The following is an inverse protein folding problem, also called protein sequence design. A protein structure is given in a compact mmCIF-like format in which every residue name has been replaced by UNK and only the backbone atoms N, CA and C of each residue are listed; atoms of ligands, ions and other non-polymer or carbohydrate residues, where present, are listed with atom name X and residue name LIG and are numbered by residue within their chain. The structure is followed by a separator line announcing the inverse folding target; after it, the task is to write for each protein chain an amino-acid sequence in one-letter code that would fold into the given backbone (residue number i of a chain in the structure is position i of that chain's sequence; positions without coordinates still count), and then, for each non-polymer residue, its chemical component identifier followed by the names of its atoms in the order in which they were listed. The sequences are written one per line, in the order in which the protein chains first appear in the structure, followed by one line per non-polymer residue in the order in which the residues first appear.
data_IF_060880854215
#
_entry.id   IF_060880854215
#
_cell.length_a   1.000
_cell.length_b   1.000
_cell.length_c   1.000
_cell.angle_alpha   90.00
_cell.angle_beta   90.00
_cell.angle_gamma   90.00
#
_symmetry.space_group_name_H-M   'P 1'
#
loop_
_entity.id
_entity.type
_entity.pdbx_description
1 polymer ?
#
# COMPACT_ATOMS: atom_id res chain seq x y z
N UNK A 1 -64.99 31.91 -37.12
CA UNK A 1 -64.20 30.49 -36.60
C UNK A 1 -62.45 30.56 -37.61
N UNK A 2 -61.56 31.34 -37.17
CA UNK A 2 -60.87 31.29 -38.14
C UNK A 2 -60.03 29.74 -37.79
N UNK A 3 -60.20 28.69 -39.46
CA UNK A 3 -59.56 27.78 -39.56
C UNK A 3 -57.82 27.99 -39.07
N UNK A 4 -57.34 27.65 -38.55
CA UNK A 4 -55.66 27.59 -38.43
C UNK A 4 -55.26 26.79 -39.43
N UNK A 5 -54.08 26.94 -40.63
CA UNK A 5 -53.93 26.45 -41.73
C UNK A 5 -53.11 24.89 -40.93
N UNK A 6 -53.44 23.77 -41.36
CA UNK A 6 -52.89 22.52 -40.67
C UNK A 6 -51.32 22.63 -40.74
N UNK A 7 -50.83 23.84 -41.73
CA UNK A 7 -49.40 23.89 -42.24
C UNK A 7 -48.72 24.21 -40.74
N UNK A 8 -49.76 24.89 -40.24
CA UNK A 8 -48.96 26.28 -38.85
C UNK A 8 -48.43 25.14 -38.04
N UNK A 9 -49.75 24.37 -37.75
CA UNK A 9 -49.50 23.38 -36.34
C UNK A 9 -48.63 22.00 -36.47
N UNK A 10 -48.34 21.84 -37.70
CA UNK A 10 -47.51 20.96 -38.29
C UNK A 10 -46.07 21.62 -37.95
N UNK A 11 -45.56 23.36 -38.28
CA UNK A 11 -44.21 23.81 -38.42
C UNK A 11 -44.29 23.99 -36.73
N UNK A 12 -45.11 24.23 -36.12
CA UNK A 12 -45.31 24.65 -34.47
C UNK A 12 -44.65 23.29 -33.69
N UNK A 13 -45.26 21.96 -34.49
CA UNK A 13 -44.73 20.95 -33.61
C UNK A 13 -43.61 20.44 -33.81
N UNK A 14 -43.17 20.44 -34.99
CA UNK A 14 -41.49 20.34 -35.31
C UNK A 14 -40.64 20.77 -34.23
N UNK A 15 -40.68 22.32 -34.37
CA UNK A 15 -40.13 23.44 -33.75
C UNK A 15 -40.40 23.44 -32.30
N UNK A 16 -41.30 22.73 -31.44
CA UNK A 16 -41.01 22.25 -30.10
C UNK A 16 -40.69 21.27 -30.14
N UNK A 17 -40.97 20.16 -31.03
CA UNK A 17 -40.06 18.76 -30.66
C UNK A 17 -38.28 19.12 -30.52
N UNK A 18 -38.11 20.25 -30.98
CA UNK A 18 -36.69 20.64 -31.87
C UNK A 18 -36.33 21.11 -30.25
N UNK A 19 -37.35 21.99 -30.01
CA UNK A 19 -36.63 23.11 -28.80
C UNK A 19 -36.89 22.09 -27.26
N UNK A 20 -37.84 20.79 -27.26
CA UNK A 20 -38.13 20.09 -26.10
C UNK A 20 -36.44 18.82 -25.92
N UNK A 21 -36.08 18.84 -27.46
CA UNK A 21 -34.57 18.36 -27.55
C UNK A 21 -33.19 19.01 -26.92
N UNK A 22 -33.48 19.94 -27.49
CA UNK A 22 -32.04 21.00 -27.17
C UNK A 22 -31.98 21.67 -26.02
N UNK A 23 -33.49 21.73 -24.91
CA UNK A 23 -33.33 21.99 -23.68
C UNK A 23 -33.16 20.63 -22.95
N UNK A 24 -33.47 19.21 -23.05
CA UNK A 24 -33.25 18.34 -22.90
C UNK A 24 -31.77 17.59 -22.35
N UNK A 25 -31.24 18.06 -23.89
CA UNK A 25 -29.66 17.82 -23.59
C UNK A 25 -29.03 19.06 -23.15
N UNK A 26 -29.38 20.62 -23.24
CA UNK A 26 -28.77 21.71 -22.04
C UNK A 26 -29.13 21.08 -20.33
N UNK A 27 -30.14 20.30 -20.17
CA UNK A 27 -30.11 20.14 -18.95
C UNK A 27 -29.19 18.94 -18.34
N UNK A 28 -29.10 18.31 -19.55
CA UNK A 28 -27.84 17.14 -19.03
C UNK A 28 -26.40 17.14 -19.19
N UNK A 29 -26.46 18.55 -20.12
CA UNK A 29 -24.84 19.18 -19.91
C UNK A 29 -25.10 20.09 -18.84
N UNK A 30 -26.00 20.34 -18.09
CA UNK A 30 -25.70 21.05 -16.65
C UNK A 30 -25.47 20.16 -14.93
N UNK A 31 -26.05 18.59 -15.37
CA UNK A 31 -25.42 17.43 -15.03
C UNK A 31 -24.12 17.32 -14.57
N UNK A 32 -23.24 17.47 -15.77
CA UNK A 32 -22.18 16.92 -15.57
C UNK A 32 -21.37 17.91 -15.11
N UNK A 33 -21.84 18.91 -14.77
CA UNK A 33 -20.72 19.86 -14.06
C UNK A 33 -20.87 20.23 -13.03
N UNK A 34 -21.48 19.34 -12.22
CA UNK A 34 -21.56 19.61 -10.74
C UNK A 34 -21.77 18.31 -9.55
N UNK A 35 -20.94 17.27 -9.66
CA UNK A 35 -20.27 16.60 -8.80
C UNK A 35 -19.23 17.13 -7.84
N UNK A 36 -19.85 18.33 -7.57
CA UNK A 36 -18.67 18.60 -5.92
C UNK A 36 -19.42 17.75 -5.11
N UNK A 37 -18.09 16.42 -5.32
CA UNK A 37 -17.96 15.19 -4.51
C UNK A 37 -17.19 15.72 -2.98
N UNK A 38 -18.04 15.96 -2.11
CA UNK A 38 -17.78 16.54 -0.87
C UNK A 38 -16.47 15.16 -0.34
N UNK A 39 -15.75 15.45 -0.34
CA UNK A 39 -14.49 14.28 -0.03
C UNK A 39 -14.78 14.42 0.84
N UNK A 40 -15.34 13.20 2.21
CA UNK A 40 -14.75 12.75 3.14
C UNK A 40 -13.27 12.52 3.40
N UNK A 41 -12.28 13.22 3.77
CA UNK A 41 -11.11 13.07 3.57
C UNK A 41 -10.51 12.10 3.86
N UNK A 42 -9.96 11.63 3.02
CA UNK A 42 -8.64 11.33 2.26
C UNK A 42 -8.14 12.58 1.15
N UNK A 43 -7.31 13.33 1.52
CA UNK A 43 -7.23 14.40 0.28
C UNK A 43 -6.29 13.56 -0.48
N UNK A 44 -6.18 13.85 -1.60
CA UNK A 44 -5.26 13.47 -2.75
C UNK A 44 -4.07 14.11 -2.49
N UNK A 45 -2.82 13.35 -2.42
CA UNK A 45 -1.98 14.43 -2.62
C UNK A 45 -1.68 15.03 -3.96
N UNK A 46 -1.61 16.43 -3.72
CA UNK A 46 -1.49 16.85 -5.52
C UNK A 46 -0.16 16.15 -6.12
N UNK A 47 -0.29 15.58 -7.33
CA UNK A 47 0.52 15.34 -8.31
C UNK A 47 0.68 16.52 -9.20
N UNK A 48 2.07 17.10 -8.50
CA UNK A 48 2.99 17.73 -9.15
C UNK A 48 3.67 17.17 -10.12
N UNK A 49 3.46 17.32 -11.39
CA UNK A 49 4.39 16.95 -12.69
C UNK A 49 5.24 17.65 -12.68
N UNK A 50 5.74 17.80 -11.80
CA UNK A 50 7.35 18.29 -11.70
C UNK A 50 8.35 17.49 -11.45
N UNK A 51 9.55 17.17 -13.01
CA UNK A 51 10.42 16.07 -13.09
C UNK A 51 11.64 16.59 -11.46
N UNK A 52 10.93 16.88 -10.69
CA UNK A 52 12.60 16.45 -9.40
C UNK A 52 13.37 15.91 -8.93
N UNK A 53 12.67 14.56 -9.74
CA UNK A 53 12.89 13.21 -8.87
C UNK A 53 14.95 12.64 -9.98
N UNK A 54 14.76 13.79 -11.22
CA UNK A 54 16.21 13.21 -11.64
C UNK A 54 17.06 13.79 -11.55
N UNK A 55 17.80 14.45 -10.47
CA UNK A 55 18.86 14.98 -9.57
C UNK A 55 18.83 14.86 -8.13
N UNK A 56 18.59 13.44 -7.48
CA UNK A 56 18.77 12.88 -6.27
C UNK A 56 20.26 11.82 -6.73
N UNK A 57 21.70 12.92 -6.13
CA UNK A 57 22.46 11.67 -6.26
C UNK A 57 22.31 10.42 -5.36
N UNK A 58 22.64 9.58 -6.24
CA UNK A 58 22.30 8.08 -5.62
C UNK A 58 23.17 7.98 -4.26
N UNK A 59 22.47 7.39 -2.63
CA UNK A 59 23.39 7.50 -2.05
C UNK A 59 24.22 6.76 -1.97
N UNK A 60 25.16 7.21 -1.98
CA UNK A 60 26.89 6.71 -2.11
C UNK A 60 27.00 5.81 -0.73
N UNK A 61 26.07 4.16 -1.20
CA UNK A 61 26.63 3.46 -0.48
C UNK A 61 28.15 2.73 -0.65
N UNK A 62 28.99 2.73 0.02
CA UNK A 62 30.18 2.33 0.06
C UNK A 62 29.83 1.03 -0.17
N UNK A 63 29.85 0.79 -0.82
CA UNK A 63 29.90 -0.99 -1.19
C UNK A 63 31.37 -1.41 -0.45
N UNK A 64 31.37 -1.77 0.55
CA UNK A 64 32.79 -2.50 0.97
C UNK A 64 32.74 -3.37 0.47
N UNK A 65 33.66 -3.53 0.38
CA UNK A 65 34.98 -4.70 -1.23
C UNK A 65 35.26 -5.80 -0.23
N UNK A 66 34.12 -6.95 -0.10
CA UNK A 66 33.87 -8.63 0.00
C UNK A 66 34.46 -9.24 -0.88
N UNK A 67 35.87 -8.93 -1.45
CA UNK A 67 36.02 -9.40 -2.99
C UNK A 67 36.36 -10.76 -3.45
N UNK A 68 36.74 -12.01 -2.23
CA UNK A 68 37.22 -12.68 -2.42
C UNK A 68 36.54 -14.28 -2.08
N UNK A 69 35.46 -14.25 -1.82
CA UNK A 69 34.28 -15.18 -1.39
C UNK A 69 33.16 -14.80 -2.96
N UNK A 70 33.05 -13.95 -2.95
CA UNK A 70 32.03 -13.39 -4.27
C UNK A 70 32.71 -13.77 -5.41
N UNK A 71 33.95 -13.49 -6.00
CA UNK A 71 34.32 -13.87 -7.03
C UNK A 71 34.16 -15.50 -7.08
N UNK A 72 34.20 -16.47 -6.63
CA UNK A 72 34.00 -18.00 -7.12
C UNK A 72 32.39 -17.92 -7.21
N UNK A 73 32.20 -17.75 -6.22
CA UNK A 73 30.30 -17.60 -6.56
C UNK A 73 29.82 -17.00 -7.50
N UNK A 74 30.41 -15.92 -7.85
CA UNK A 74 29.93 -15.08 -9.23
C UNK A 74 30.41 -16.22 -10.64
N UNK A 75 31.60 -16.72 -10.44
CA UNK A 75 32.10 -17.67 -11.54
C UNK A 75 30.89 -18.91 -11.55
N UNK A 76 30.83 -19.60 -10.62
CA UNK A 76 29.78 -20.64 -10.60
C UNK A 76 28.00 -20.01 -10.88
N UNK A 77 28.20 -18.73 -10.71
CA UNK A 77 26.44 -18.38 -11.02
C UNK A 77 26.66 -17.68 -12.53
N UNK A 78 27.81 -17.14 -13.39
CA UNK A 78 27.75 -16.88 -14.55
C UNK A 78 27.46 -18.38 -15.41
N UNK A 79 28.77 -18.82 -14.99
CA UNK A 79 28.83 -20.72 -15.88
C UNK A 79 26.92 -21.55 -15.67
N UNK A 80 26.19 -21.62 -14.42
CA UNK A 80 24.92 -21.76 -14.66
C UNK A 80 24.22 -20.95 -15.57
N UNK A 81 23.79 -19.35 -15.56
CA UNK A 81 23.19 -18.58 -16.10
C UNK A 81 23.29 -19.21 -17.82
N UNK A 82 25.00 -19.62 -18.36
CA UNK A 82 24.96 -19.65 -19.42
C UNK A 82 24.46 -21.28 -20.10
N UNK A 83 24.31 -22.03 -18.68
CA UNK A 83 23.49 -23.31 -18.88
C UNK A 83 21.82 -22.97 -19.41
N UNK A 84 21.59 -22.01 -18.02
CA UNK A 84 19.62 -21.76 -18.25
C UNK A 84 19.43 -21.00 -19.87
N UNK A 85 20.81 -20.36 -20.46
CA UNK A 85 20.44 -19.70 -21.75
C UNK A 85 20.29 -20.93 -22.61
N UNK A 86 21.15 -21.43 -22.82
CA UNK A 86 20.71 -23.00 -23.70
C UNK A 86 19.58 -23.74 -23.51
N UNK A 87 19.29 -23.59 -22.16
CA UNK A 87 18.09 -24.84 -21.68
C UNK A 87 17.00 -23.60 -22.42
N UNK A 88 17.04 -22.45 -22.53
CA UNK A 88 16.03 -21.82 -23.29
C UNK A 88 15.75 -21.97 -24.39
N UNK A 89 16.96 -21.68 -25.17
CA UNK A 89 17.31 -21.74 -26.68
C UNK A 89 16.76 -23.59 -27.74
N UNK A 90 16.90 -24.44 -26.04
CA UNK A 90 16.33 -25.71 -26.22
C UNK A 90 14.33 -25.66 -26.01
N UNK A 91 14.16 -24.90 -25.41
CA UNK A 91 12.66 -24.81 -25.51
C UNK A 91 12.56 -25.46 -24.16
N UNK A 92 13.16 -25.72 -23.25
CA UNK A 92 13.40 -26.71 -22.08
C UNK A 92 13.02 -25.27 -20.85
N UNK A 93 12.27 -25.04 -20.92
CA UNK A 93 11.57 -23.68 -20.24
C UNK A 93 11.87 -23.70 -18.48
N UNK A 94 11.45 -24.91 -18.50
CA UNK A 94 11.08 -25.14 -16.64
C UNK A 94 12.36 -25.45 -16.08
N UNK A 95 13.66 -25.82 -16.81
CA UNK A 95 14.56 -26.79 -16.18
C UNK A 95 15.45 -24.48 -16.95
N UNK A 96 15.16 -24.37 -17.61
CA UNK A 96 16.12 -22.92 -17.54
C UNK A 96 15.52 -21.95 -16.46
N UNK A 97 14.20 -21.92 -15.94
CA UNK A 97 13.53 -21.51 -14.93
C UNK A 97 14.31 -21.48 -13.39
N UNK A 98 14.60 -23.06 -12.96
CA UNK A 98 15.28 -23.77 -12.37
C UNK A 98 16.54 -23.53 -12.08
N UNK A 99 17.54 -23.06 -12.94
CA UNK A 99 18.75 -22.68 -13.34
C UNK A 99 18.84 -21.46 -13.22
N UNK A 100 17.69 -20.34 -13.64
CA UNK A 100 17.89 -19.19 -13.28
C UNK A 100 17.91 -18.61 -12.08
N UNK A 101 16.85 -18.86 -11.44
CA UNK A 101 16.28 -19.20 -9.57
C UNK A 101 17.95 -19.53 -9.35
N UNK A 102 18.31 -20.88 -9.03
CA UNK A 102 19.94 -21.17 -8.88
C UNK A 102 20.99 -20.01 -8.93
N UNK A 103 21.00 -19.78 -10.35
CA UNK A 103 22.04 -18.46 -10.28
C UNK A 103 21.94 -17.50 -9.20
N UNK A 104 20.51 -16.91 -9.13
CA UNK A 104 19.92 -16.06 -8.69
C UNK A 104 20.21 -15.92 -7.07
N UNK A 105 20.07 -17.46 -6.74
CA UNK A 105 20.55 -17.71 -4.97
C UNK A 105 22.09 -18.28 -4.70
N UNK A 106 22.57 -18.36 -5.75
CA UNK A 106 24.08 -18.46 -5.77
C UNK A 106 24.98 -16.66 -5.90
N UNK A 107 24.05 -16.19 -6.65
CA UNK A 107 24.95 -14.84 -6.71
C UNK A 107 23.59 -13.37 -6.71
N UNK A 108 22.94 -13.35 -5.77
CA UNK A 108 21.95 -12.32 -6.05
C UNK A 108 22.29 -10.67 -5.96
N UNK A 109 23.32 -10.72 -6.13
CA UNK A 109 23.75 -8.93 -6.39
C UNK A 109 24.09 -8.96 -7.68
N UNK A 110 24.54 -10.06 -8.28
CA UNK A 110 25.58 -9.66 -9.64
C UNK A 110 24.43 -9.49 -11.15
N UNK A 111 24.82 -8.17 -11.41
CA UNK A 111 24.16 -7.52 -12.47
C UNK A 111 23.78 -8.09 -13.69
N UNK A 112 24.80 -9.25 -13.90
CA UNK A 112 24.52 -10.14 -15.01
C UNK A 112 23.96 -11.40 -15.05
N UNK A 113 23.56 -11.63 -13.92
CA UNK A 113 22.59 -12.40 -13.52
C UNK A 113 21.62 -11.91 -13.30
N UNK A 114 21.14 -10.79 -12.59
CA UNK A 114 20.01 -10.13 -12.50
C UNK A 114 19.38 -9.91 -14.08
N UNK A 115 19.91 -9.15 -14.80
CA UNK A 115 19.98 -9.14 -16.43
C UNK A 115 19.18 -10.12 -17.42
N UNK A 116 20.13 -11.22 -17.32
CA UNK A 116 19.36 -12.45 -18.11
C UNK A 116 18.50 -13.15 -17.55
N UNK A 117 17.91 -12.76 -16.08
CA UNK A 117 17.04 -13.60 -15.35
C UNK A 117 15.94 -12.51 -15.74
N UNK A 118 15.68 -11.03 -15.63
CA UNK A 118 14.81 -10.07 -16.19
C UNK A 118 14.28 -10.83 -17.92
N UNK A 119 15.29 -10.95 -18.14
CA UNK A 119 15.32 -10.71 -20.17
C UNK A 119 14.23 -12.15 -20.22
N UNK A 120 14.41 -13.35 -18.87
CA UNK A 120 14.08 -14.48 -19.23
C UNK A 120 11.90 -14.27 -19.42
N UNK A 121 12.69 -13.78 -17.80
CA UNK A 121 11.04 -13.70 -17.15
C UNK A 121 10.37 -13.14 -18.35
N UNK A 122 10.45 -11.84 -18.82
CA UNK A 122 10.06 -10.95 -19.65
C UNK A 122 9.60 -11.68 -20.73
N UNK A 123 10.34 -12.20 -21.66
CA UNK A 123 10.16 -13.30 -22.88
C UNK A 123 9.04 -14.48 -22.60
N UNK A 124 9.34 -14.92 -21.60
CA UNK A 124 8.87 -16.20 -21.29
C UNK A 124 7.82 -16.26 -20.69
N UNK A 125 6.87 -15.43 -19.26
CA UNK A 125 6.61 -15.35 -18.37
C UNK A 125 5.45 -14.35 -18.77
N UNK A 126 5.70 -13.24 -19.49
CA UNK A 126 5.37 -11.92 -19.86
C UNK A 126 4.70 -11.21 -18.79
N UNK A 127 5.62 -11.25 -17.80
CA UNK A 127 5.57 -10.65 -16.11
C UNK A 127 6.59 -9.39 -15.87
N UNK A 128 6.45 -8.07 -16.61
CA UNK A 128 7.35 -7.16 -16.81
C UNK A 128 7.36 -6.51 -15.84
N UNK A 129 6.72 -6.70 -14.51
CA UNK A 129 6.82 -5.69 -13.68
C UNK A 129 7.67 -6.79 -12.45
N UNK A 130 8.11 -7.92 -13.12
CA UNK A 130 8.89 -8.54 -11.82
C UNK A 130 10.08 -8.53 -12.68
N UNK A 131 10.87 -8.76 -13.95
CA UNK A 131 11.66 -8.01 -15.33
C UNK A 131 11.91 -6.40 -14.66
N UNK A 132 11.51 -6.06 -14.58
CA UNK A 132 11.97 -4.56 -14.28
C UNK A 132 12.67 -4.19 -12.65
N UNK A 133 11.87 -4.74 -12.02
CA UNK A 133 12.31 -5.41 -11.04
C UNK A 133 13.53 -5.84 -10.48
N UNK A 134 14.09 -6.65 -11.86
CA UNK A 134 15.14 -7.59 -11.60
C UNK A 134 16.13 -6.08 -12.26
N UNK A 135 16.12 -5.84 -13.65
CA UNK A 135 16.79 -4.88 -13.77
C UNK A 135 16.96 -3.35 -12.96
N UNK A 136 16.18 -3.01 -12.10
CA UNK A 136 16.26 -2.41 -11.01
C UNK A 136 17.24 -2.74 -10.58
N UNK A 137 17.57 -3.92 -9.60
CA UNK A 137 18.13 -4.41 -8.82
C UNK A 137 19.78 -4.65 -9.26
N UNK A 138 19.78 -5.21 -10.82
CA UNK A 138 21.20 -5.11 -11.28
C UNK A 138 21.72 -3.48 -11.39
N UNK A 139 20.82 -2.43 -11.58
CA UNK A 139 21.27 -1.32 -11.71
C UNK A 139 22.06 -0.35 -10.46
N UNK A 140 20.91 -0.84 -9.14
CA UNK A 140 21.28 -0.79 -7.71
C UNK A 140 22.78 -1.22 -7.22
N UNK A 141 23.03 -2.70 -7.83
CA UNK A 141 24.38 -3.08 -7.79
C UNK A 141 25.43 -2.56 -8.13
N UNK A 142 25.47 -2.51 -10.17
CA UNK A 142 26.35 -1.85 -10.79
C UNK A 142 25.59 -0.86 -11.61
N UNK A 143 25.34 0.46 -11.36
CA UNK A 143 24.96 1.47 -12.15
C UNK A 143 25.12 1.57 -13.38
N UNK A 144 26.59 1.56 -13.87
CA UNK A 144 26.53 1.52 -15.35
C UNK A 144 26.72 0.64 -16.19
N UNK A 145 25.71 -0.56 -15.87
CA UNK A 145 25.19 -1.90 -16.47
C UNK A 145 24.30 -1.28 -17.78
N UNK A 146 25.26 -1.40 -19.13
CA UNK A 146 24.25 -0.64 -20.07
C UNK A 146 23.18 -1.71 -20.65
N UNK A 147 23.23 -3.20 -20.73
CA UNK A 147 22.12 -3.79 -20.77
C UNK A 147 20.90 -3.50 -20.21
N UNK A 148 20.78 -3.55 -18.74
CA UNK A 148 19.95 -3.39 -17.60
C UNK A 148 19.32 -1.91 -18.02
N UNK A 149 20.10 -1.01 -18.47
CA UNK A 149 19.99 0.32 -18.56
C UNK A 149 18.27 0.39 -19.59
N UNK A 150 19.34 0.02 -20.72
CA UNK A 150 18.20 -0.14 -22.12
C UNK A 150 16.87 -0.92 -21.81
N UNK A 151 17.39 -2.10 -20.98
CA UNK A 151 16.26 -2.92 -20.89
C UNK A 151 14.86 -2.04 -19.75
N UNK A 152 15.61 -2.29 -18.55
CA UNK A 152 14.62 -0.59 -17.91
C UNK A 152 14.29 0.50 -18.85
N UNK A 153 14.34 1.33 -19.20
CA UNK A 153 14.28 2.34 -20.00
C UNK A 153 12.90 1.64 -20.86
N UNK A 154 12.74 0.63 -21.26
CA UNK A 154 12.27 0.85 -22.20
C UNK A 154 10.62 -0.82 -21.33
N UNK A 155 11.13 -1.39 -19.95
CA UNK A 155 10.61 -1.91 -19.06
C UNK A 155 9.27 -0.86 -17.93
N UNK A 156 10.06 -0.07 -17.76
CA UNK A 156 10.09 1.34 -16.72
C UNK A 156 8.88 2.21 -17.25
N UNK A 157 8.34 2.66 -18.32
CA UNK A 157 7.47 3.26 -19.14
C UNK A 157 6.36 2.25 -19.00
N UNK A 158 6.33 1.13 -19.27
CA UNK A 158 5.34 -0.04 -19.10
C UNK A 158 4.73 -0.35 -17.69
N UNK A 159 5.56 -0.15 -16.75
CA UNK A 159 5.15 -0.44 -15.21
C UNK A 159 4.48 0.77 -14.78
N UNK A 160 5.27 2.11 -15.13
CA UNK A 160 4.88 3.20 -14.82
C UNK A 160 3.01 3.17 -15.09
N UNK A 161 2.42 2.97 -16.36
CA UNK A 161 1.24 2.86 -16.65
C UNK A 161 0.67 1.45 -16.07
N UNK A 162 1.21 0.73 -15.77
CA UNK A 162 0.26 -0.40 -15.00
C UNK A 162 -0.02 -0.16 -13.75
N UNK A 163 1.12 0.74 -12.92
CA UNK A 163 0.78 0.91 -11.86
C UNK A 163 0.09 1.97 -11.47
N UNK A 164 -0.20 2.67 -12.60
CA UNK A 164 -1.20 4.19 -12.74
C UNK A 164 -2.97 3.39 -12.98
N UNK A 165 -2.68 2.50 -13.69
CA UNK A 165 -3.84 1.52 -13.97
C UNK A 165 -4.63 0.47 -12.48
N UNK A 166 -3.54 0.51 -12.01
CA UNK A 166 -3.92 -0.20 -11.29
C UNK A 166 -4.48 0.88 -9.68
N UNK A 167 -3.77 1.93 -9.22
CA UNK A 167 -4.00 2.95 -8.80
C UNK A 167 -5.36 3.63 -8.70
N UNK A 168 -5.98 3.38 -10.37
CA UNK A 168 -6.99 4.51 -10.40
C UNK A 168 -7.74 3.14 -10.39
N UNK A 169 -7.94 1.79 -10.41
CA UNK A 169 -9.00 1.16 -9.85
C UNK A 169 -9.02 0.42 -8.30
N UNK A 170 -7.89 0.76 -7.55
CA UNK A 170 -7.71 1.00 -6.26
C UNK A 170 -9.01 2.66 -5.77
N UNK A 171 -8.82 3.29 -6.94
CA UNK A 171 -9.61 4.49 -6.39
C UNK A 171 -10.90 4.52 -6.87
N UNK A 172 -11.51 3.39 -7.44
CA UNK A 172 -12.53 3.18 -8.02
C UNK A 172 -13.39 2.71 -6.76
N UNK A 173 -13.05 1.41 -6.38
CA UNK A 173 -13.02 0.79 -5.63
C UNK A 173 -13.61 1.34 -4.19
N UNK A 174 -12.50 2.53 -3.99
CA UNK A 174 -12.28 3.29 -2.34
C UNK A 174 -13.86 4.26 -2.59
N UNK A 175 -13.61 4.88 -3.98
CA UNK A 175 -14.76 5.43 -3.94
C UNK A 175 -16.49 5.03 -4.10
N UNK A 176 -16.20 3.83 -4.76
CA UNK A 176 -17.45 2.75 -4.32
C UNK A 176 -18.08 2.68 -3.18
N UNK A 177 -16.97 2.65 -2.19
CA UNK A 177 -17.11 1.76 -0.54
C UNK A 177 -17.39 3.27 -0.13
N UNK A 178 -16.87 4.63 -0.34
CA UNK A 178 -17.12 5.61 0.34
C UNK A 178 -18.48 6.26 0.14
N UNK A 179 -19.60 6.16 -1.48
CA UNK A 179 -20.30 6.29 -1.30
C UNK A 179 -21.67 5.09 -0.84
N UNK A 180 -21.28 4.00 0.13
CA UNK A 180 -22.26 3.38 1.28
C UNK A 180 -21.97 4.46 2.15
N UNK A 181 -23.71 4.19 2.76
CA UNK A 181 -24.40 4.98 3.95
C UNK A 181 -23.47 4.59 5.39
N UNK A 182 -23.04 5.71 6.04
CA UNK A 182 -22.51 5.11 7.22
C UNK A 182 -23.67 3.92 8.30
N UNK A 183 -25.00 4.37 8.27
CA UNK A 183 -26.02 3.99 8.96
C UNK A 183 -26.56 1.90 7.80
N UNK A 184 -25.28 1.97 7.14
CA UNK A 184 -25.75 1.00 6.64
C UNK A 184 -25.34 -0.67 7.34
N UNK A 185 -25.80 -1.49 8.44
CA UNK A 185 -25.23 -2.18 9.68
C UNK A 185 -24.75 -3.69 8.82
N UNK A 186 -23.98 -3.96 7.57
CA UNK A 186 -23.24 -4.48 6.68
C UNK A 186 -22.24 -4.03 6.97
N UNK A 187 -22.03 -2.72 6.61
CA UNK A 187 -21.22 -1.54 6.37
C UNK A 187 -20.24 -1.41 7.71
N UNK A 188 -21.33 -0.94 9.22
CA UNK A 188 -21.48 -1.05 10.25
C UNK A 188 -20.28 -2.47 10.85
N UNK A 189 -20.53 -3.53 10.70
CA UNK A 189 -20.42 -5.10 10.86
C UNK A 189 -18.79 -5.45 10.46
N UNK A 190 -18.57 -5.14 9.26
CA UNK A 190 -17.52 -4.87 8.41
C UNK A 190 -16.70 -4.10 9.01
N UNK A 191 -16.82 -2.72 9.35
CA UNK A 191 -15.63 -2.15 9.65
C UNK A 191 -15.51 -2.89 11.44
N UNK A 192 -16.33 -2.61 12.03
CA UNK A 192 -15.82 -3.55 13.39
C UNK A 192 -15.04 -4.54 13.19
N UNK A 193 -15.27 -5.85 12.43
CA UNK A 193 -14.84 -7.15 11.55
C UNK A 193 -12.88 -6.34 11.31
N UNK A 194 -12.77 -5.63 10.68
CA UNK A 194 -11.69 -4.76 9.84
C UNK A 194 -10.62 -4.14 10.87
N UNK A 195 -11.37 -3.60 12.17
CA UNK A 195 -10.92 -2.81 13.05
C UNK A 195 -10.03 -4.37 14.27
N UNK A 196 -10.86 -5.44 14.35
CA UNK A 196 -9.99 -6.38 14.99
C UNK A 196 -8.92 -7.59 14.33
N UNK A 197 -9.34 -7.49 13.01
CA UNK A 197 -8.01 -7.73 11.84
C UNK A 197 -6.85 -7.18 12.20
N UNK A 198 -7.01 -5.91 12.06
CA UNK A 198 -6.23 -4.86 12.08
C UNK A 198 -5.29 -5.08 13.14
N UNK A 199 -5.52 -4.90 14.34
CA UNK A 199 -5.20 -5.13 15.50
C UNK A 199 -4.30 -6.44 15.47
N UNK A 200 -5.08 -7.78 15.25
CA UNK A 200 -4.33 -8.97 14.76
C UNK A 200 -3.37 -9.33 14.20
N UNK A 201 -3.61 -8.80 13.39
CA UNK A 201 -2.31 -8.87 12.11
C UNK A 201 -1.25 -8.06 12.29
N UNK A 202 -1.06 -6.83 12.64
CA UNK A 202 0.03 -6.09 13.13
C UNK A 202 0.64 -6.69 14.74
N UNK A 203 -0.03 -6.88 15.43
CA UNK A 203 0.60 -7.21 16.63
C UNK A 203 1.08 -9.01 16.37
N UNK A 204 0.79 -9.36 15.30
CA UNK A 204 1.09 -10.75 14.89
C UNK A 204 2.39 -10.70 14.67
N UNK A 205 2.24 -9.78 13.20
CA UNK A 205 3.71 -9.67 12.54
C UNK A 205 4.77 -9.22 13.94
N UNK A 206 4.50 -8.58 14.74
CA UNK A 206 5.36 -8.01 15.67
C UNK A 206 5.93 -9.46 17.04
N UNK A 207 5.30 -10.29 16.14
CA UNK A 207 5.27 -12.21 16.60
C UNK A 207 4.40 -12.51 18.02
N UNK A 208 3.10 -11.73 18.29
CA UNK A 208 2.60 -12.16 19.26
C UNK A 208 1.49 -13.34 18.57
N UNK A 209 1.06 -14.35 19.82
CA UNK A 209 0.81 -15.55 19.31
C UNK A 209 -0.27 -15.56 19.53
N UNK A 210 -1.49 -14.67 19.85
CA UNK A 210 -2.84 -14.41 20.37
C UNK A 210 -3.42 -14.95 18.76
N UNK A 211 -4.41 -15.75 18.83
CA UNK A 211 -5.33 -15.85 18.20
C UNK A 211 -6.47 -14.57 17.50
N UNK A 212 -7.23 -14.37 16.38
CA UNK A 212 -8.38 -13.75 16.02
C UNK A 212 -9.36 -12.97 17.36
N UNK A 213 -10.24 -14.97 17.83
CA UNK A 213 -10.99 -14.58 18.68
C UNK A 213 -10.57 -13.99 20.27
N UNK A 214 -9.23 -14.94 20.42
CA UNK A 214 -8.43 -14.14 21.47
C UNK A 214 -8.46 -12.89 21.63
N UNK A 215 -7.95 -12.00 20.56
CA UNK A 215 -7.70 -10.82 20.37
C UNK A 215 -9.06 -9.47 20.85
N UNK A 216 -9.93 -10.71 19.98
CA UNK A 216 -11.50 -10.11 19.86
C UNK A 216 -11.93 -9.92 21.48
N UNK A 217 -11.98 -11.10 22.22
CA UNK A 217 -12.36 -11.16 23.30
C UNK A 217 -12.10 -10.21 24.46
N UNK A 218 -10.18 -9.80 24.05
CA UNK A 218 -9.56 -8.99 25.42
C UNK A 218 -10.16 -7.40 24.63
N UNK A 219 -10.21 -7.24 23.19
CA UNK A 219 -10.73 -5.58 23.13
C UNK A 219 -12.15 -5.55 23.42
N UNK A 220 -13.18 -6.83 23.43
CA UNK A 220 -14.61 -6.26 23.44
C UNK A 220 -14.79 -6.39 24.97
N UNK A 221 -14.22 -7.34 26.15
CA UNK A 221 -14.73 -7.65 27.50
C UNK A 221 -13.65 -7.16 28.15
N UNK A 222 -12.11 -6.94 27.88
CA UNK A 222 -11.35 -6.54 28.76
C UNK A 222 -10.77 -7.86 29.49
N UNK A 223 -11.22 -9.24 29.22
CA UNK A 223 -10.96 -10.32 30.27
C UNK A 223 -9.88 -10.61 29.79
N UNK A 224 -8.46 -11.07 30.47
CA UNK A 224 -7.61 -11.68 30.54
C UNK A 224 -7.81 -13.04 29.52
N UNK A 225 -6.84 -13.79 28.97
CA UNK A 225 -6.81 -15.10 27.76
C UNK A 225 -6.00 -16.02 29.00
N UNK A 226 -6.24 -17.15 29.46
CA UNK A 226 -5.78 -17.83 30.33
C UNK A 226 -4.46 -18.54 29.52
N UNK A 227 -3.12 -18.60 30.05
CA UNK A 227 -1.86 -19.62 29.28
C UNK A 227 -1.02 -18.37 28.03
N UNK A 228 -1.50 -17.36 28.34
CA UNK A 228 -0.85 -16.20 27.52
C UNK A 228 -0.28 -15.19 28.54
N UNK A 229 0.36 -14.43 27.78
CA UNK A 229 1.85 -13.69 28.23
C UNK A 229 1.44 -12.17 28.39
N UNK A 230 0.65 -11.72 29.49
CA UNK A 230 0.54 -10.35 30.01
C UNK A 230 1.04 -9.25 28.91
N UNK A 231 2.04 -9.15 28.66
CA UNK A 231 2.70 -8.82 27.47
C UNK A 231 1.91 -8.97 26.21
N UNK A 232 1.62 -9.33 25.43
CA UNK A 232 0.75 -9.97 24.60
C UNK A 232 -0.54 -9.58 24.75
N UNK A 233 -0.76 -9.00 25.87
CA UNK A 233 -2.22 -8.68 25.98
C UNK A 233 -2.48 -7.06 26.07
N UNK A 234 -1.31 -6.57 26.58
CA UNK A 234 -0.47 -5.15 26.05
C UNK A 234 -0.56 -4.15 25.20
N UNK A 235 0.19 -5.17 24.54
CA UNK A 235 0.17 -4.75 22.83
C UNK A 235 -1.10 -4.45 22.39
N UNK A 236 -2.02 -5.79 22.40
CA UNK A 236 -3.13 -5.51 21.91
C UNK A 236 -4.20 -4.30 22.41
N UNK A 237 -3.95 -3.88 23.84
CA UNK A 237 -4.82 -3.13 24.27
C UNK A 237 -3.85 -1.87 24.40
N UNK A 238 -2.50 -1.70 24.17
CA UNK A 238 -2.07 -0.20 23.71
C UNK A 238 -2.27 0.09 22.40
N UNK A 239 -2.26 -1.53 21.13
CA UNK A 239 -2.90 -0.81 20.20
C UNK A 239 -4.24 -0.13 20.10
N UNK A 240 -5.01 -1.28 20.62
CA UNK A 240 -6.56 -0.56 20.98
C UNK A 240 -6.90 0.70 21.58
N UNK A 241 -5.87 0.99 21.98
CA UNK A 241 -5.63 2.48 22.44
C UNK A 241 -5.63 3.91 21.45
N UNK A 242 -4.28 3.35 20.88
CA UNK A 242 -3.45 3.65 19.81
C UNK A 242 -4.80 4.53 18.65
N UNK A 243 -5.32 3.81 18.21
CA UNK A 243 -6.17 3.16 16.81
C UNK A 243 -7.43 4.38 17.40
N UNK A 244 -8.07 4.31 18.65
CA UNK A 244 -8.96 5.06 19.54
C UNK A 244 -8.70 6.34 19.41
N UNK A 245 -7.47 6.90 19.83
CA UNK A 245 -6.32 8.08 19.84
C UNK A 245 -6.75 8.89 18.32
N UNK A 246 -6.73 8.10 17.54
CA UNK A 246 -6.22 8.32 16.02
C UNK A 246 -7.84 8.70 15.61
N UNK A 247 -8.82 7.77 15.72
CA UNK A 247 -9.78 8.40 14.72
C UNK A 247 -10.74 9.50 15.92
N UNK A 248 -10.30 9.53 17.09
CA UNK A 248 -10.86 10.95 17.81
C UNK A 248 -10.34 11.89 17.71
N UNK A 249 -9.46 12.26 17.73
CA UNK A 249 -8.14 12.97 17.45
C UNK A 249 -7.78 14.08 16.25
N UNK A 250 -7.16 12.95 15.50
CA UNK A 250 -6.54 13.54 14.25
C UNK A 250 -7.09 13.32 12.69
N UNK A 251 -8.25 12.32 12.77
CA UNK A 251 -9.27 12.23 11.25
C UNK A 251 -10.00 13.50 11.82
N UNK A 252 -10.84 13.77 12.45
CA UNK A 252 -11.25 15.02 12.08
C UNK A 252 -10.74 16.34 12.07
N UNK A 253 -9.28 16.46 12.37
CA UNK A 253 -8.45 18.22 12.42
C UNK A 253 -8.06 18.24 11.25
N UNK A 254 -8.74 19.48 10.83
CA UNK A 254 -9.24 20.81 9.69
C UNK A 254 -7.51 20.26 9.05
N UNK A 255 -7.36 20.45 7.95
CA UNK A 255 -6.31 20.12 6.77
C UNK A 255 -5.19 21.43 7.30
N UNK A 256 -4.63 21.13 8.46
CA UNK A 256 -3.29 22.05 8.39
C UNK A 256 -2.41 21.28 8.57
N UNK A 257 -1.25 21.06 7.89
CA UNK A 257 -0.02 20.78 8.01
C UNK A 257 0.37 19.94 9.32
N UNK A 258 0.97 18.43 9.23
CA UNK A 258 1.20 17.97 9.98
C UNK A 258 2.48 18.25 10.29
N UNK A 259 3.01 19.01 11.17
CA UNK A 259 3.47 19.03 12.43
C UNK A 259 3.52 18.09 13.17
N UNK A 260 4.58 17.13 12.98
CA UNK A 260 5.06 16.41 14.18
C UNK A 260 5.51 17.78 15.10
N UNK A 261 4.32 17.64 16.33
CA UNK A 261 5.00 18.16 17.55
C UNK A 261 6.02 17.20 17.90
N UNK A 262 7.07 17.60 18.28
CA UNK A 262 7.80 17.37 19.41
C UNK A 262 6.83 16.91 20.69
N UNK A 263 5.48 16.76 20.68
CA UNK A 263 4.92 16.38 21.75
C UNK A 263 5.32 15.17 22.45
N UNK A 264 6.56 15.43 23.67
CA UNK A 264 6.67 14.47 24.56
C UNK A 264 5.47 13.05 25.16
N UNK A 265 4.18 14.08 24.83
CA UNK A 265 2.95 13.03 25.45
C UNK A 265 2.63 12.03 24.63
N UNK A 266 2.79 11.54 23.56
CA UNK A 266 3.03 10.63 22.85
C UNK A 266 4.16 9.28 23.29
N UNK A 267 5.04 9.97 23.56
CA UNK A 267 6.41 9.02 24.35
C UNK A 267 6.21 8.82 25.76
N UNK A 268 5.67 10.01 26.46
CA UNK A 268 5.52 10.48 27.57
C UNK A 268 4.75 10.75 28.43
N UNK A 269 3.67 9.34 28.66
CA UNK A 269 2.88 9.30 29.95
C UNK A 269 3.68 8.15 30.75
N UNK A 270 3.77 8.97 32.14
CA UNK A 270 4.64 8.12 33.01
C UNK A 270 4.43 6.79 33.28
N UNK A 271 5.57 5.66 33.43
CA UNK A 271 5.34 4.97 34.09
C UNK A 271 5.01 5.00 35.72
N UNK A 272 4.42 3.93 36.48
CA UNK A 272 4.50 4.50 37.62
C UNK A 272 5.58 3.64 38.27
N UNK A 273 6.25 4.23 39.39
CA UNK A 273 7.72 3.66 39.97
C UNK A 273 7.77 2.25 39.92
N UNK A 274 8.62 1.85 39.61
CA UNK A 274 9.05 0.26 40.33
C UNK A 274 10.48 0.30 40.09
N UNK A 275 11.02 -0.28 41.27
CA UNK A 275 12.85 0.28 41.30
C UNK A 275 13.50 -1.05 40.70
N UNK A 276 14.28 -0.42 39.53
CA UNK A 276 15.33 -1.06 38.99
C UNK A 276 16.83 -0.27 39.01
N UNK A 277 17.70 -0.38 39.38
CA UNK A 277 18.98 0.37 39.50
C UNK A 277 19.90 0.03 38.29
N UNK A 278 20.02 1.16 37.95
CA UNK A 278 21.82 1.47 36.77
C UNK A 278 21.52 1.13 35.17
N UNK A 279 21.29 2.00 34.34
CA UNK A 279 21.54 2.67 32.88
C UNK A 279 23.00 2.74 33.18
N UNK A 280 23.97 2.49 32.07
CA UNK A 280 23.56 3.30 30.80
C UNK A 280 24.38 2.44 30.01
N UNK A 281 24.42 3.32 28.24
CA UNK A 281 23.59 3.53 27.32
C UNK A 281 23.43 3.29 26.10
N UNK A 282 22.45 4.24 25.43
CA UNK A 282 22.15 3.71 23.72
C UNK A 282 20.89 2.48 23.61
N UNK A 283 20.18 3.16 22.69
CA UNK A 283 19.09 2.87 21.36
C UNK A 283 18.90 1.49 21.20
N UNK A 284 18.03 0.85 22.32
CA UNK A 284 17.40 -0.38 21.99
C UNK A 284 15.99 -0.30 23.08
N UNK A 285 14.47 -0.28 22.11
CA UNK A 285 13.44 -0.27 23.16
C UNK A 285 12.57 -1.27 23.02
N UNK A 286 13.10 -2.55 23.49
CA UNK A 286 12.24 -3.69 23.75
C UNK A 286 10.75 -3.31 24.40
N UNK A 287 9.84 -3.40 23.90
CA UNK A 287 8.66 -3.14 23.69
C UNK A 287 8.23 -4.16 25.07
N UNK A 288 8.03 -4.51 25.92
CA UNK A 288 6.77 -5.38 27.18
C UNK A 288 6.21 -4.55 27.86
N UNK A 289 5.15 -4.24 27.51
CA UNK A 289 3.91 -3.42 27.61
C UNK A 289 3.13 -4.44 29.23
N UNK A 290 3.27 -4.08 30.21
CA UNK A 290 2.42 -4.86 31.72
C UNK A 290 1.39 -3.61 31.80
N UNK A 291 0.14 -4.10 31.69
CA UNK A 291 -0.99 -2.79 32.40
C UNK A 291 -1.90 -3.64 33.26
N UNK A 292 -2.20 -2.53 33.94
CA UNK A 292 -3.07 -3.46 35.65
C UNK A 292 -4.17 -2.58 35.47
N UNK A 293 -5.11 -3.26 35.37
CA UNK A 293 -6.46 -2.79 35.06
C UNK A 293 -6.62 -1.39 36.31
N UNK A 294 -7.58 0.00 35.57
CA UNK A 294 -8.88 0.31 37.10
C UNK A 294 -9.94 0.72 35.78
N UNK A 295 -10.39 0.06 36.49
CA UNK A 295 -12.08 0.68 36.13
C UNK A 295 -12.43 1.65 35.34
N UNK A 296 -12.94 2.57 34.54
CA UNK A 296 -13.62 3.34 34.20
C UNK A 296 -14.94 2.83 33.19
N UNK A 297 -16.09 2.41 34.23
CA UNK A 297 -16.97 2.07 33.06
C UNK A 297 -17.95 3.24 32.53
N UNK A 298 -17.47 2.91 31.65
CA UNK A 298 -18.31 3.63 30.55
C UNK A 298 -18.50 2.86 29.08
N UNK A 299 -19.76 2.41 29.02
CA UNK A 299 -20.02 1.46 27.55
C UNK A 299 -19.96 2.80 26.39
N UNK A 300 -18.60 2.67 25.66
CA UNK A 300 -18.69 3.21 24.55
C UNK A 300 -19.11 2.34 23.52
N UNK A 301 -20.61 2.11 22.90
CA UNK A 301 -20.96 1.74 21.90
C UNK A 301 -19.87 2.18 20.67
N UNK A 302 -19.53 1.70 19.70
CA UNK A 302 -19.09 1.88 18.47
C UNK A 302 -20.42 2.46 17.85
N UNK A 303 -20.68 3.69 18.16
CA UNK A 303 -21.42 4.60 17.11
C UNK A 303 -21.46 4.28 16.07
N UNK A 304 -22.13 3.30 15.19
CA UNK A 304 -23.06 3.05 13.84
C UNK A 304 -24.31 4.08 14.40
#
# INVERSE_FOLDING_TARGET
MRSVPVVVVFVLGVLCSLGVHYLLCYLQGLSSHHDMVLHKTFSPIPYDGSDKYNNIPAPIILAEKHDLQHSSSNIEALGTISAAIEMKKTGKLDKALKLFEHAFAIAPQNADVLNAYGEFIEETQSDIISADKMYFKALISYPDHGQALVNRQRTALVVEELDRDFLRKIDDKRDKVSRIPESDPALCKAKKESYFQHIYHTVGIEGNSMSLAQTRSIVETRMAVGGKSIAEHNEILGLDLALKYINNTLINRSPGFWYVPSDPSIRRRPHPPHPQPHHPPHGRIHCVAQFRLRTAHAPATIKC
#
